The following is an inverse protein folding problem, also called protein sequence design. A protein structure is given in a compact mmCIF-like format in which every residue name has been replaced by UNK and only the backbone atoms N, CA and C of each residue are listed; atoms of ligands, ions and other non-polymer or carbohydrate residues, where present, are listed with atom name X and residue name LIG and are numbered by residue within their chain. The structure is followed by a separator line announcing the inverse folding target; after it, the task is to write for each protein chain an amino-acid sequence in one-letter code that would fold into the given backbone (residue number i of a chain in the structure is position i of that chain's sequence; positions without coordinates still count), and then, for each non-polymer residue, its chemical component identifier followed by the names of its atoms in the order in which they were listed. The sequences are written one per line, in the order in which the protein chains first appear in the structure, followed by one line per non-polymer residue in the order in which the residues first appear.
data_IF_925684749228
#
_entry.id   IF_925684749228
#
_cell.length_a   1.000
_cell.length_b   1.000
_cell.length_c   1.000
_cell.angle_alpha   90.00
_cell.angle_beta   90.00
_cell.angle_gamma   90.00
#
_symmetry.space_group_name_H-M   'P 1'
#
loop_
_entity.id
_entity.type
_entity.pdbx_description
1 polymer ?
#
# COMPACT_ATOMS: atom_id res chain seq x y z
N UNK A 1 22.31 -4.63 75.63
CA UNK A 1 21.38 -5.72 75.66
C UNK A 1 21.34 -5.61 74.12
N UNK A 2 21.87 -7.04 73.54
CA UNK A 2 21.21 -8.31 73.65
C UNK A 2 19.90 -8.27 73.48
N UNK A 3 18.85 -9.68 72.37
CA UNK A 3 19.49 -10.60 71.89
C UNK A 3 18.33 -11.10 71.29
N UNK A 4 18.28 -12.17 69.95
CA UNK A 4 18.88 -12.25 69.06
C UNK A 4 18.54 -13.28 67.80
N UNK A 5 18.77 -13.59 66.57
CA UNK A 5 18.25 -14.42 65.61
C UNK A 5 18.84 -15.58 66.34
N UNK A 6 18.33 -17.20 65.70
CA UNK A 6 17.28 -17.53 64.03
C UNK A 6 16.47 -18.55 64.58
N UNK A 7 15.68 -19.03 63.69
CA UNK A 7 16.56 -20.54 62.90
C UNK A 7 15.12 -21.15 62.61
N UNK A 8 15.06 -22.26 61.86
CA UNK A 8 15.94 -22.57 60.90
C UNK A 8 14.52 -23.48 60.09
N UNK A 9 15.33 -24.11 58.61
CA UNK A 9 15.41 -25.79 57.86
C UNK A 9 14.21 -25.98 58.03
N UNK A 10 14.29 -27.49 56.81
CA UNK A 10 14.54 -27.12 55.56
C UNK A 10 14.12 -28.58 54.46
N UNK A 11 14.42 -28.52 53.43
CA UNK A 11 14.89 -29.79 52.50
C UNK A 11 13.78 -30.96 52.63
N UNK A 12 13.33 -31.89 51.63
CA UNK A 12 13.89 -31.97 50.20
C UNK A 12 13.55 -33.12 49.43
N UNK A 13 13.88 -33.44 47.70
CA UNK A 13 13.79 -34.21 46.81
C UNK A 13 12.99 -35.69 46.95
N UNK A 14 11.94 -36.30 45.93
CA UNK A 14 12.51 -37.09 44.49
C UNK A 14 12.26 -37.05 43.51
N UNK A 15 12.78 -37.39 42.70
CA UNK A 15 12.89 -38.03 41.44
C UNK A 15 13.31 -39.15 41.52
N UNK A 16 12.83 -40.54 40.43
CA UNK A 16 12.75 -40.15 39.09
C UNK A 16 11.89 -40.75 38.38
N UNK A 17 12.54 -41.07 36.67
CA UNK A 17 11.53 -41.85 35.89
C UNK A 17 10.22 -43.00 35.66
N UNK A 18 9.82 -43.37 34.55
CA UNK A 18 10.33 -44.54 33.23
C UNK A 18 9.42 -43.93 32.34
N UNK A 19 10.03 -44.45 31.01
CA UNK A 19 9.71 -44.49 29.56
C UNK A 19 8.77 -45.04 29.77
N UNK A 20 7.51 -45.29 28.72
CA UNK A 20 7.32 -46.16 28.13
C UNK A 20 7.13 -46.15 26.14
N UNK A 21 6.94 -47.01 25.10
CA UNK A 21 7.39 -46.73 23.76
C UNK A 21 6.31 -47.09 22.64
N UNK A 22 6.27 -46.05 21.99
CA UNK A 22 5.67 -47.27 20.54
C UNK A 22 5.96 -46.07 19.62
N UNK A 23 6.88 -46.72 18.88
CA UNK A 23 6.69 -47.15 17.46
C UNK A 23 6.24 -46.51 16.00
N UNK A 24 6.95 -46.66 15.02
CA UNK A 24 7.18 -46.03 13.74
C UNK A 24 6.33 -47.09 12.54
N UNK A 25 6.11 -45.79 11.42
CA UNK A 25 5.74 -46.60 9.94
C UNK A 25 4.64 -47.37 9.98
N UNK A 26 4.20 -47.94 8.68
CA UNK A 26 4.24 -47.37 7.81
C UNK A 26 3.07 -47.85 6.15
N UNK A 27 2.50 -46.58 5.44
CA UNK A 27 1.60 -46.79 4.56
C UNK A 27 0.74 -47.33 4.26
N UNK A 28 -0.38 -47.01 3.54
CA UNK A 28 -1.20 -47.28 2.00
C UNK A 28 -1.68 -46.01 1.20
N UNK A 29 -0.88 -46.86 -0.06
CA UNK A 29 -1.85 -46.10 -1.42
C UNK A 29 -3.32 -45.94 -1.32
N UNK A 30 -4.14 -45.53 -2.00
CA UNK A 30 -4.95 -45.57 -2.84
C UNK A 30 -4.83 -44.40 -3.99
N UNK A 31 -5.32 -44.68 -5.28
CA UNK A 31 -5.72 -43.74 -6.26
C UNK A 31 -6.91 -43.14 -5.94
N UNK A 32 -7.02 -41.52 -6.69
CA UNK A 32 -7.93 -40.75 -7.24
C UNK A 32 -9.51 -41.84 -7.60
N UNK A 33 -10.46 -41.14 -7.28
CA UNK A 33 -11.69 -41.54 -7.79
C UNK A 33 -12.16 -40.39 -9.12
N UNK A 34 -12.49 -40.66 -10.86
CA UNK A 34 -12.61 -40.22 -11.69
C UNK A 34 -14.13 -39.78 -11.75
N UNK A 35 -14.31 -38.56 -11.26
CA UNK A 35 -15.69 -37.67 -11.60
C UNK A 35 -15.63 -36.70 -12.91
N UNK A 36 -15.78 -37.38 -13.86
CA UNK A 36 -16.25 -36.63 -15.14
C UNK A 36 -17.10 -35.61 -14.87
N UNK A 37 -17.40 -34.26 -15.12
CA UNK A 37 -18.29 -33.08 -15.19
C UNK A 37 -17.72 -32.53 -16.79
N UNK A 38 -19.43 -33.29 -17.37
CA UNK A 38 -19.07 -32.17 -18.84
C UNK A 38 -18.62 -30.62 -18.80
N UNK A 39 -17.92 -30.32 -19.30
CA UNK A 39 -17.64 -29.00 -19.37
C UNK A 39 -18.03 -27.93 -20.59
N UNK A 40 -19.06 -28.02 -20.78
CA UNK A 40 -19.98 -27.16 -21.89
C UNK A 40 -19.12 -25.45 -22.64
N UNK A 41 -18.15 -25.75 -23.40
CA UNK A 41 -17.65 -24.85 -24.14
C UNK A 41 -18.16 -23.52 -24.13
N UNK A 42 -17.71 -22.07 -23.81
CA UNK A 42 -18.24 -20.97 -23.88
C UNK A 42 -16.91 -20.11 -24.04
N UNK A 43 -16.61 -19.48 -24.60
CA UNK A 43 -15.39 -18.47 -25.17
C UNK A 43 -15.23 -17.39 -24.10
N UNK A 44 -14.16 -18.02 -23.48
CA UNK A 44 -13.09 -16.84 -23.09
C UNK A 44 -11.51 -16.71 -23.02
N UNK A 45 -11.35 -16.25 -24.35
CA UNK A 45 -9.93 -15.39 -24.72
C UNK A 45 -9.15 -15.48 -23.34
N UNK A 46 -8.51 -15.85 -22.02
CA UNK A 46 -7.33 -15.30 -21.72
C UNK A 46 -6.39 -15.02 -22.72
N UNK A 47 -6.44 -13.32 -22.58
CA UNK A 47 -5.33 -12.23 -23.36
C UNK A 47 -4.19 -12.66 -22.45
N UNK A 48 -3.13 -13.55 -22.85
CA UNK A 48 -2.06 -13.71 -22.25
C UNK A 48 -1.00 -12.33 -22.22
N UNK A 49 -0.70 -11.79 -21.15
CA UNK A 49 0.00 -10.63 -21.15
C UNK A 49 1.63 -10.75 -21.36
N UNK A 50 1.87 -10.52 -22.94
CA UNK A 50 2.82 -10.99 -23.82
C UNK A 50 4.04 -9.41 -22.99
N UNK A 51 4.85 -9.68 -22.46
CA UNK A 51 5.58 -8.65 -22.30
C UNK A 51 6.26 -8.34 -23.51
N UNK A 52 6.00 -7.98 -24.69
CA UNK A 52 6.26 -7.08 -26.19
C UNK A 52 7.80 -6.62 -26.01
N UNK A 53 8.20 -7.43 -25.99
CA UNK A 53 10.20 -6.97 -26.16
C UNK A 53 10.25 -5.70 -27.09
N UNK A 54 10.58 -4.71 -27.61
CA UNK A 54 10.76 -3.97 -28.61
C UNK A 54 11.97 -4.40 -29.36
N UNK A 55 11.76 -4.83 -30.51
CA UNK A 55 12.75 -5.03 -31.20
C UNK A 55 13.42 -3.78 -31.70
N UNK A 56 14.72 -3.43 -31.11
CA UNK A 56 15.10 -2.29 -31.18
C UNK A 56 16.46 -2.68 -32.42
N UNK A 57 16.42 -2.33 -33.87
CA UNK A 57 17.53 -2.13 -34.90
C UNK A 57 18.11 -1.27 -34.42
N UNK A 58 19.18 -1.17 -34.25
CA UNK A 58 20.47 -0.07 -34.77
C UNK A 58 20.86 0.45 -35.93
N UNK A 59 19.69 1.64 -36.23
CA UNK A 59 20.52 2.34 -37.18
C UNK A 59 21.47 3.52 -36.74
N UNK A 60 22.94 2.99 -37.17
CA UNK A 60 23.85 3.53 -36.95
C UNK A 60 23.52 5.37 -37.16
N UNK A 61 23.41 6.29 -36.63
CA UNK A 61 23.66 8.00 -37.10
C UNK A 61 24.37 7.61 -35.88
N UNK A 62 26.19 8.51 -36.06
CA UNK A 62 26.80 9.43 -35.25
C UNK A 62 26.34 10.41 -34.71
N UNK A 63 25.66 10.79 -33.47
CA UNK A 63 26.06 12.18 -33.04
C UNK A 63 26.35 11.57 -31.37
N UNK A 64 27.97 12.12 -30.76
CA UNK A 64 28.31 12.20 -29.52
C UNK A 64 27.88 13.33 -28.71
N UNK A 65 26.86 12.41 -27.44
CA UNK A 65 27.08 12.87 -26.79
C UNK A 65 26.33 11.87 -25.48
N UNK A 66 27.35 11.65 -24.51
CA UNK A 66 28.16 10.92 -23.52
C UNK A 66 26.69 11.02 -22.17
N UNK A 67 25.57 10.46 -22.31
CA UNK A 67 24.93 10.60 -21.59
C UNK A 67 24.82 8.60 -20.67
N UNK A 68 25.86 8.81 -20.03
CA UNK A 68 26.14 7.89 -19.14
C UNK A 68 24.88 7.22 -18.50
N UNK A 69 24.11 6.31 -18.86
CA UNK A 69 22.91 5.58 -18.34
C UNK A 69 23.48 5.40 -17.18
N UNK A 70 23.14 6.10 -16.14
CA UNK A 70 23.98 5.42 -14.43
C UNK A 70 22.97 5.13 -14.46
N UNK A 71 22.39 3.22 -14.64
CA UNK A 71 21.40 2.57 -13.90
C UNK A 71 21.95 2.40 -12.49
N UNK A 72 21.00 2.42 -11.60
CA UNK A 72 21.23 2.35 -9.67
C UNK A 72 21.77 0.88 -9.68
N UNK A 73 22.81 1.15 -8.41
CA UNK A 73 23.70 -0.47 -8.32
C UNK A 73 22.62 -1.12 -7.92
N UNK A 74 23.03 -2.63 -7.68
CA UNK A 74 22.08 -3.41 -6.68
C UNK A 74 22.57 -3.38 -5.44
N UNK A 75 23.26 -2.77 -4.71
CA UNK A 75 23.33 -1.90 -3.35
C UNK A 75 21.97 -0.70 -3.46
N UNK A 76 22.28 0.25 -3.74
CA UNK A 76 21.33 1.28 -3.24
C UNK A 76 20.48 1.35 -4.16
N UNK A 77 19.70 -0.22 -4.74
CA UNK A 77 18.37 -0.39 -4.98
C UNK A 77 18.28 -1.41 -3.69
N UNK A 78 18.75 -2.10 -3.20
CA UNK A 78 18.35 -2.26 -1.95
C UNK A 78 18.26 -1.55 -1.05
N UNK A 79 19.08 -0.13 -0.85
CA UNK A 79 19.15 0.36 0.40
C UNK A 79 18.13 1.53 0.10
N UNK A 80 17.58 1.59 -1.10
CA UNK A 80 16.54 2.45 -1.24
C UNK A 80 14.87 1.54 -0.79
N UNK A 81 15.20 0.62 -1.55
CA UNK A 81 14.07 -0.58 -0.90
C UNK A 81 14.12 -0.80 0.44
N UNK A 82 14.80 -0.86 1.18
CA UNK A 82 15.19 -0.33 2.72
C UNK A 82 15.00 0.37 3.32
N UNK A 83 15.01 1.67 2.94
CA UNK A 83 14.42 2.77 3.21
C UNK A 83 12.87 3.37 3.00
N UNK A 84 12.33 2.21 1.93
CA UNK A 84 10.90 2.17 1.38
C UNK A 84 9.92 1.04 2.50
N UNK A 85 11.09 0.62 3.62
CA UNK A 85 10.31 -0.50 4.80
C UNK A 85 9.42 0.19 5.55
N UNK A 86 9.60 1.89 5.82
CA UNK A 86 9.25 2.23 6.40
C UNK A 86 7.37 2.39 6.22
N UNK A 87 6.82 2.42 5.13
CA UNK A 87 6.30 2.73 4.40
C UNK A 87 5.09 1.69 4.99
N UNK A 88 5.49 0.36 5.11
CA UNK A 88 5.12 -0.94 5.64
C UNK A 88 4.47 -1.23 7.00
N UNK A 89 5.70 -0.24 7.80
CA UNK A 89 5.68 -0.12 9.46
C UNK A 89 5.06 1.11 10.14
N UNK A 90 4.72 2.63 8.94
CA UNK A 90 4.14 3.47 9.76
C UNK A 90 2.38 3.58 8.89
N UNK A 91 1.48 3.55 10.20
CA UNK A 91 0.24 3.45 10.31
C UNK A 91 -0.06 4.54 9.97
N UNK A 92 -1.31 4.88 9.05
CA UNK A 92 -1.99 5.71 9.01
C UNK A 92 -2.62 6.52 9.74
N UNK A 93 -2.19 7.65 9.93
CA UNK A 93 -2.60 8.75 11.24
C UNK A 93 -4.10 9.14 11.45
N UNK A 94 -4.56 9.11 9.87
CA UNK A 94 -5.72 9.50 10.70
C UNK A 94 -6.86 8.42 11.14
N UNK A 95 -6.33 7.19 11.36
CA UNK A 95 -7.32 6.27 11.90
C UNK A 95 -6.50 6.09 13.42
N UNK A 96 -4.93 6.67 13.49
CA UNK A 96 -4.64 5.95 14.71
C UNK A 96 -5.42 7.25 15.94
N UNK A 97 -5.93 8.33 15.15
CA UNK A 97 -6.36 9.78 15.91
C UNK A 97 -7.59 9.40 16.08
N UNK A 98 -8.44 8.34 15.12
CA UNK A 98 -9.79 7.82 15.63
C UNK A 98 -10.03 6.53 15.99
N UNK A 99 -8.49 6.45 17.14
CA UNK A 99 -8.71 4.76 17.91
C UNK A 99 -8.70 3.59 17.15
N UNK A 100 -8.57 3.56 15.81
CA UNK A 100 -8.87 2.08 15.03
C UNK A 100 -7.38 1.52 15.40
N UNK A 101 -7.97 -0.51 16.21
CA UNK A 101 -7.07 -0.93 16.37
C UNK A 101 -6.47 -1.71 15.38
N UNK A 102 -4.82 -1.58 14.89
CA UNK A 102 -4.02 -2.34 13.94
C UNK A 102 -4.72 -1.34 12.27
N UNK A 103 -4.80 -0.20 12.48
CA UNK A 103 -4.97 0.68 11.13
C UNK A 103 -3.66 -0.03 10.12
N UNK A 104 -4.17 0.19 9.04
CA UNK A 104 -3.53 0.05 7.49
C UNK A 104 -2.59 0.84 7.60
N UNK A 105 -1.29 0.21 6.79
CA UNK A 105 -0.11 1.30 6.70
C UNK A 105 -0.24 1.79 5.27
N UNK A 106 0.54 2.93 5.34
CA UNK A 106 0.53 3.70 3.75
C UNK A 106 1.21 2.47 2.78
N UNK A 107 1.44 1.81 2.92
CA UNK A 107 1.68 1.05 1.48
C UNK A 107 0.23 0.11 1.40
N UNK A 108 -0.14 -0.40 2.23
CA UNK A 108 -1.67 -0.38 2.11
C UNK A 108 -2.42 0.01 1.33
N UNK A 109 -2.76 1.09 1.85
CA UNK A 109 -3.14 2.42 0.90
C UNK A 109 -2.85 2.73 -0.39
N UNK A 110 -1.31 2.86 -0.72
CA UNK A 110 -0.90 2.97 -2.17
C UNK A 110 -1.01 1.66 -2.44
N UNK A 111 -1.30 0.29 -2.07
CA UNK A 111 -1.14 -0.97 -3.27
C UNK A 111 -3.06 -0.68 -3.54
N UNK A 112 -3.98 -0.27 -2.39
CA UNK A 112 -5.21 -0.66 -3.06
C UNK A 112 -5.38 0.69 -4.10
N UNK A 113 -5.10 1.72 -3.60
CA UNK A 113 -4.83 3.13 -5.32
C UNK A 113 -4.22 2.62 -6.63
N UNK A 114 -3.41 1.59 -6.67
CA UNK A 114 -2.50 1.04 -7.55
C UNK A 114 -3.45 0.07 -8.13
N UNK A 115 -4.49 -0.94 -7.87
CA UNK A 115 -5.28 -1.39 -7.59
C UNK A 115 -6.13 -0.78 -8.30
N UNK A 116 -6.62 0.12 -8.07
CA UNK A 116 -7.98 1.39 -8.46
C UNK A 116 -7.21 1.90 -9.79
N UNK A 117 -6.65 2.19 -9.42
CA UNK A 117 -5.37 2.59 -11.29
C UNK A 117 -5.39 1.35 -12.30
N UNK A 118 -5.06 0.37 -11.98
CA UNK A 118 -5.04 -0.78 -12.63
C UNK A 118 -6.50 -1.28 -13.74
N UNK A 119 -7.64 -1.42 -12.28
CA UNK A 119 -9.17 -1.96 -12.59
C UNK A 119 -10.10 -0.60 -13.49
N UNK A 120 -10.14 0.67 -13.27
CA UNK A 120 -10.54 1.72 -14.36
C UNK A 120 -10.88 1.46 -15.64
N UNK A 121 -11.70 1.81 -16.19
CA UNK A 121 -11.66 1.39 -17.67
C UNK A 121 -11.42 2.47 -18.13
N UNK A 122 -11.46 2.32 -19.59
CA UNK A 122 -10.37 3.11 -20.98
C UNK A 122 -10.49 4.34 -20.48
N UNK A 123 -9.85 5.20 -20.51
CA UNK A 123 -10.31 6.51 -20.45
C UNK A 123 -9.63 7.38 -21.82
N UNK A 124 -10.44 8.30 -22.10
CA UNK A 124 -10.00 9.24 -23.16
C UNK A 124 -8.91 9.87 -22.76
N UNK A 125 -7.47 9.53 -23.51
CA UNK A 125 -6.83 10.79 -23.06
C UNK A 125 -5.79 10.50 -21.75
N UNK A 126 -5.99 9.37 -20.76
CA UNK A 126 -5.59 8.80 -19.86
C UNK A 126 -4.36 7.67 -19.85
N UNK A 127 -3.10 7.69 -19.44
CA UNK A 127 -2.15 6.85 -19.44
C UNK A 127 -2.75 5.95 -17.96
N UNK A 128 -2.97 4.67 -18.05
CA UNK A 128 -3.19 3.97 -17.12
C UNK A 128 -2.14 3.61 -15.90
N UNK A 129 -0.95 3.60 -16.88
CA UNK A 129 0.25 2.65 -16.14
C UNK A 129 1.18 3.99 -15.38
N UNK A 130 0.58 5.54 -16.50
CA UNK A 130 1.49 6.13 -15.44
C UNK A 130 0.46 6.74 -14.23
N UNK A 131 -0.81 6.43 -14.57
CA UNK A 131 -1.88 6.47 -13.40
C UNK A 131 -1.35 5.52 -12.01
N UNK A 132 -1.12 4.21 -12.59
CA UNK A 132 -0.69 3.24 -11.63
C UNK A 132 0.53 3.44 -11.29
N UNK A 133 1.86 4.11 -11.88
CA UNK A 133 3.17 5.16 -11.44
C UNK A 133 2.96 5.98 -10.02
N UNK A 134 2.44 6.79 -10.22
CA UNK A 134 1.86 7.79 -9.88
C UNK A 134 1.32 7.10 -8.15
N UNK A 135 0.31 6.55 -8.32
CA UNK A 135 -0.16 5.59 -7.04
C UNK A 135 0.33 5.02 -5.68
N UNK A 136 1.63 4.62 -6.76
CA UNK A 136 2.61 3.96 -6.04
C UNK A 136 4.11 4.79 -5.14
N UNK A 137 3.69 6.03 -5.66
CA UNK A 137 4.63 6.73 -5.59
C UNK A 137 4.42 7.72 -5.06
N UNK A 138 3.53 8.14 -4.73
CA UNK A 138 2.75 9.58 -3.98
C UNK A 138 2.90 9.90 -2.90
N UNK A 139 2.64 8.95 -1.92
CA UNK A 139 3.45 9.28 -0.20
C UNK A 139 4.54 8.83 -0.03
N UNK A 140 5.36 8.35 -0.92
CA UNK A 140 6.63 7.81 -0.90
C UNK A 140 7.69 8.40 0.11
N UNK A 141 7.51 10.20 -0.04
CA UNK A 141 7.95 10.27 1.24
C UNK A 141 7.59 10.21 2.46
N UNK A 142 6.47 9.85 2.84
CA UNK A 142 5.91 9.50 4.22
C UNK A 142 7.20 8.47 4.56
N UNK A 143 8.02 7.66 3.91
CA UNK A 143 9.32 6.61 4.48
C UNK A 143 9.89 7.83 5.04
N UNK A 144 10.33 8.67 4.87
CA UNK A 144 11.02 9.63 5.93
C UNK A 144 10.33 10.49 7.02
N UNK A 145 9.15 11.29 6.29
CA UNK A 145 8.23 12.37 7.14
C UNK A 145 7.87 11.75 7.98
N UNK A 146 7.23 10.88 7.53
CA UNK A 146 5.85 9.94 8.27
C UNK A 146 4.28 10.42 7.40
N UNK A 147 3.18 9.76 7.95
CA UNK A 147 1.62 10.72 7.66
C UNK A 147 1.47 11.78 8.53
N UNK A 148 1.93 12.89 7.66
CA UNK A 148 1.61 14.38 7.87
C UNK A 148 0.68 14.59 7.84
N UNK A 149 -0.63 14.75 9.12
CA UNK A 149 -2.30 15.17 8.98
C UNK A 149 -2.33 16.35 9.35
N UNK A 150 -3.91 17.08 9.01
CA UNK A 150 -4.27 18.09 9.15
C UNK A 150 -4.13 18.62 11.02
N UNK A 151 -4.23 17.23 11.83
CA UNK A 151 -4.02 17.78 13.25
C UNK A 151 -2.69 18.14 13.40
N UNK A 152 -1.80 17.58 12.58
CA UNK A 152 -0.50 18.35 13.10
C UNK A 152 0.03 19.46 12.83
N UNK A 153 -0.85 20.37 12.48
CA UNK A 153 -0.50 22.29 12.17
C UNK A 153 0.54 22.73 11.26
N UNK A 154 1.14 21.60 10.53
CA UNK A 154 2.26 21.84 9.48
C UNK A 154 1.12 22.47 8.38
N UNK A 155 1.95 24.12 7.86
CA UNK A 155 0.90 24.69 6.68
C UNK A 155 1.65 23.75 5.48
N UNK A 156 0.91 23.91 4.54
CA UNK A 156 0.73 22.74 3.59
C UNK A 156 1.98 23.54 2.49
N UNK A 157 2.69 24.28 2.81
CA UNK A 157 4.26 24.97 2.03
C UNK A 157 5.17 24.24 3.11
N UNK A 158 4.83 23.99 4.44
CA UNK A 158 6.16 23.09 4.83
C UNK A 158 5.84 21.49 4.66
N UNK A 159 4.67 21.36 4.76
CA UNK A 159 4.61 19.91 4.06
C UNK A 159 5.42 19.16 3.16
N UNK A 160 5.00 20.19 1.82
CA UNK A 160 5.75 20.16 0.77
C UNK A 160 7.46 20.14 0.78
N UNK A 161 7.49 21.20 0.97
CA UNK A 161 8.98 21.22 1.48
C UNK A 161 9.72 20.53 2.13
N UNK A 162 8.96 19.62 3.06
CA UNK A 162 9.59 18.23 3.84
C UNK A 162 9.81 16.92 3.03
N UNK A 163 8.48 16.99 2.45
CA UNK A 163 8.17 15.99 1.53
C UNK A 163 8.96 15.93 0.16
N UNK A 164 9.33 16.95 -0.46
CA UNK A 164 10.23 17.27 -1.35
C UNK A 164 11.98 16.81 -1.13
N UNK A 165 12.18 16.95 0.21
CA UNK A 165 13.72 17.17 0.91
C UNK A 165 13.93 15.46 0.81
N UNK A 166 12.71 14.98 1.46
CA UNK A 166 12.80 13.33 1.54
C UNK A 166 13.13 12.60 0.32
N UNK A 167 12.01 13.34 -0.85
CA UNK A 167 12.16 12.67 -2.01
C UNK A 167 13.46 12.46 -2.61
N UNK A 168 14.08 13.37 -2.83
CA UNK A 168 15.18 14.42 -3.22
C UNK A 168 16.32 13.08 -2.53
N UNK A 169 16.66 13.40 -1.07
CA UNK A 169 16.85 12.21 -0.43
C UNK A 169 17.23 10.55 -0.34
N UNK A 170 15.92 10.27 -0.67
CA UNK A 170 15.80 8.84 -1.27
C UNK A 170 16.39 8.38 -2.70
N UNK A 171 15.76 9.63 -3.49
CA UNK A 171 16.82 9.60 -5.24
C UNK A 171 17.98 9.44 -4.81
N UNK A 172 18.60 10.38 -3.85
CA UNK A 172 20.03 10.32 -3.83
C UNK A 172 20.79 9.04 -3.39
N UNK A 173 19.61 7.99 -2.18
CA UNK A 173 20.49 6.86 -1.91
C UNK A 173 19.99 5.71 -3.13
N UNK A 174 18.87 5.65 -3.88
CA UNK A 174 18.80 5.51 -5.02
C UNK A 174 19.62 5.06 -6.22
N UNK A 175 20.82 6.23 -6.12
CA UNK A 175 22.21 6.21 -6.66
C UNK A 175 21.61 7.73 -8.43
N UNK A 176 20.81 8.59 -8.20
CA UNK A 176 19.99 9.08 -9.18
C UNK A 176 19.85 8.69 -10.30
N UNK A 177 20.31 9.06 -11.85
CA UNK A 177 19.28 8.58 -12.81
C UNK A 177 18.45 9.26 -13.30
N UNK A 178 17.75 8.50 -14.53
CA UNK A 178 16.79 8.67 -14.88
C UNK A 178 15.67 8.53 -14.06
N UNK A 179 15.71 6.75 -13.33
CA UNK A 179 14.91 6.26 -12.58
C UNK A 179 14.65 7.09 -11.36
N UNK A 180 15.80 8.06 -10.92
CA UNK A 180 15.45 8.84 -9.11
C UNK A 180 14.42 10.18 -10.08
N UNK A 181 14.90 10.79 -11.53
CA UNK A 181 14.26 11.72 -12.35
C UNK A 181 12.46 11.41 -12.39
N UNK A 182 12.49 10.33 -12.87
CA UNK A 182 11.00 9.84 -13.13
C UNK A 182 10.32 9.25 -11.70
N UNK A 183 10.80 9.27 -10.54
CA UNK A 183 10.09 9.25 -8.97
C UNK A 183 9.91 10.66 -9.13
N UNK A 184 10.97 11.07 -9.08
CA UNK A 184 10.46 13.07 -8.35
C UNK A 184 9.70 13.97 -9.89
N UNK A 185 9.48 13.38 -10.76
CA UNK A 185 8.31 13.43 -11.86
C UNK A 185 6.81 13.27 -11.60
N UNK A 186 6.62 12.22 -11.64
CA UNK A 186 5.72 11.34 -10.89
C UNK A 186 4.91 12.10 -9.72
N UNK A 187 6.05 12.49 -8.67
CA UNK A 187 5.39 13.01 -7.31
C UNK A 187 5.39 14.12 -7.50
N UNK A 188 6.06 15.28 -8.26
CA UNK A 188 5.73 16.60 -8.37
C UNK A 188 4.13 16.28 -9.40
N UNK A 189 4.11 15.95 -10.48
CA UNK A 189 2.80 15.54 -10.93
C UNK A 189 1.57 15.21 -10.35
N UNK A 190 1.98 14.35 -9.22
CA UNK A 190 0.67 14.21 -8.22
C UNK A 190 0.13 15.81 -7.57
N UNK A 191 1.38 16.35 -6.62
CA UNK A 191 1.51 17.65 -5.61
C UNK A 191 0.92 18.59 -6.57
N UNK A 192 1.22 19.12 -7.58
CA UNK A 192 1.01 19.91 -8.37
C UNK A 192 -0.34 19.70 -9.39
N UNK A 193 -0.93 18.52 -9.26
CA UNK A 193 -2.23 17.91 -9.78
C UNK A 193 -2.19 18.42 -10.92
N UNK A 194 -1.45 18.17 -12.16
CA UNK A 194 -1.13 19.11 -13.39
C UNK A 194 -1.40 18.11 -14.70
N UNK A 195 -1.97 17.39 -14.51
CA UNK A 195 -2.09 16.01 -15.44
C UNK A 195 -4.04 15.33 -15.21
N UNK A 196 -4.48 14.45 -16.28
CA UNK A 196 -5.53 14.28 -15.90
C UNK A 196 -5.60 12.76 -15.00
N UNK A 197 -4.30 12.28 -14.85
CA UNK A 197 -3.76 10.91 -14.13
C UNK A 197 -3.47 12.29 -12.96
N UNK A 198 -2.83 12.78 -12.85
CA UNK A 198 -2.51 13.21 -11.20
C UNK A 198 -4.41 13.81 -11.05
N UNK A 199 -4.89 14.04 -11.74
CA UNK A 199 -6.27 14.26 -10.67
C UNK A 199 -7.02 13.43 -10.51
N UNK A 200 -7.05 12.36 -11.67
CA UNK A 200 -7.55 10.86 -11.23
C UNK A 200 -6.92 10.00 -10.14
N UNK A 201 -5.72 10.01 -10.16
CA UNK A 201 -4.81 9.80 -8.52
C UNK A 201 -5.43 10.35 -7.81
N UNK A 202 -5.73 11.37 -7.29
CA UNK A 202 -6.18 12.40 -6.40
C UNK A 202 -7.96 12.29 -6.66
N UNK A 203 -8.53 11.76 -6.86
CA UNK A 203 -9.69 11.32 -6.48
C UNK A 203 -9.46 9.77 -5.98
N UNK A 204 -8.63 9.39 -6.74
CA UNK A 204 -8.62 7.51 -6.26
C UNK A 204 -8.01 7.90 -4.49
N UNK A 205 -7.30 8.52 -4.50
CA UNK A 205 -6.75 8.90 -2.73
C UNK A 205 -7.91 9.17 -1.72
N UNK A 206 -8.67 9.91 -2.07
CA UNK A 206 -10.19 10.29 -1.49
C UNK A 206 -11.14 9.31 -1.30
N UNK A 207 -11.26 8.07 -2.95
CA UNK A 207 -12.19 7.10 -2.54
C UNK A 207 -11.73 6.59 -2.17
N UNK A 208 -10.67 5.72 -1.89
CA UNK A 208 -9.96 4.91 -0.98
C UNK A 208 -10.00 4.74 0.42
N UNK A 209 -9.56 6.32 0.90
CA UNK A 209 -9.80 6.39 2.44
C UNK A 209 -11.36 6.57 2.60
N UNK A 210 -12.24 6.92 1.67
CA UNK A 210 -13.67 6.91 2.18
C UNK A 210 -14.64 5.41 2.24
N UNK A 211 -13.49 4.59 1.62
CA UNK A 211 -14.20 3.32 1.36
C UNK A 211 -13.51 2.64 2.75
N UNK A 212 -12.06 2.90 2.99
CA UNK A 212 -11.58 2.08 4.27
C UNK A 212 -12.09 2.44 5.28
N UNK A 213 -12.92 4.02 5.30
CA UNK A 213 -13.47 4.54 6.81
C UNK A 213 -14.88 3.95 6.60
N UNK A 214 -15.76 3.37 5.51
CA UNK A 214 -16.93 2.41 5.84
C UNK A 214 -16.33 1.07 6.31
N UNK A 215 -15.43 0.78 5.91
CA UNK A 215 -14.97 -0.93 6.72
C UNK A 215 -14.99 -0.90 8.02
N UNK A 216 -14.05 0.05 8.15
CA UNK A 216 -13.87 0.25 10.04
C UNK A 216 -14.92 0.81 10.99
N UNK A 217 -15.43 1.68 10.13
CA UNK A 217 -17.21 2.07 10.97
C UNK A 217 -17.58 0.34 10.91
N UNK A 218 -17.87 -0.35 10.15
CA UNK A 218 -18.27 -2.05 10.29
C UNK A 218 -17.80 -2.74 11.45
N UNK A 219 -15.99 -2.29 11.05
CA UNK A 219 -15.18 -3.65 11.67
C UNK A 219 -14.99 -3.64 13.48
N UNK A 220 -15.35 -1.92 13.62
CA UNK A 220 -15.03 -1.33 14.73
C UNK A 220 -15.96 -0.34 15.35
N UNK A 221 -17.32 -0.78 14.61
CA UNK A 221 -18.37 -0.25 15.32
C UNK A 221 -18.28 1.07 15.65
N UNK A 222 -18.07 2.09 14.68
CA UNK A 222 -17.74 3.68 14.98
C UNK A 222 -18.11 4.65 14.00
N UNK A 223 -18.47 5.54 14.31
CA UNK A 223 -18.68 6.90 13.14
C UNK A 223 -17.80 7.28 12.82
N UNK A 224 -17.68 7.60 11.39
CA UNK A 224 -16.07 8.13 11.02
C UNK A 224 -16.71 9.60 9.81
N UNK A 225 -17.72 10.12 10.41
CA UNK A 225 -18.31 11.15 8.98
C UNK A 225 -17.22 12.00 8.54
N UNK A 226 -16.31 12.27 9.53
CA UNK A 226 -15.20 13.89 9.06
C UNK A 226 -14.36 13.66 7.95
N UNK A 227 -13.94 12.27 7.83
CA UNK A 227 -13.75 11.39 6.61
C UNK A 227 -14.57 11.42 4.59
N UNK A 228 -15.77 11.44 5.33
CA UNK A 228 -17.40 11.38 4.45
C UNK A 228 -17.14 13.21 4.14
N UNK A 229 -17.32 14.02 5.04
CA UNK A 229 -17.31 15.62 5.18
C UNK A 229 -16.36 15.94 4.68
N UNK A 230 -15.04 15.56 4.40
CA UNK A 230 -13.70 16.51 4.17
C UNK A 230 -13.42 15.77 2.97
N UNK A 231 -14.23 14.85 1.85
CA UNK A 231 -14.14 14.76 0.77
C UNK A 231 -14.98 15.50 0.19
N UNK A 232 -16.40 15.76 0.70
CA UNK A 232 -17.33 16.35 -0.06
C UNK A 232 -16.95 17.92 -0.88
N UNK A 233 -17.52 17.05 -1.88
CA UNK A 233 -17.19 18.61 -3.09
C UNK A 233 -15.18 18.69 -3.84
N UNK A 234 -14.98 17.64 -3.35
CA UNK A 234 -13.64 17.72 -3.50
C UNK A 234 -13.13 16.51 -5.06
N UNK A 235 -13.71 15.98 -5.27
CA UNK A 235 -13.55 14.92 -6.37
C UNK A 235 -13.44 15.68 -7.50
N UNK A 236 -12.73 15.52 -8.55
CA UNK A 236 -13.19 16.44 -10.07
C UNK A 236 -13.24 15.49 -11.54
N UNK A 237 -12.93 14.52 -11.26
CA UNK A 237 -13.24 13.84 -12.32
C UNK A 237 -14.63 12.59 -12.35
N UNK A 238 -15.02 12.66 -13.50
CA UNK A 238 -16.71 12.20 -13.35
C UNK A 238 -16.79 10.55 -12.95
N UNK A 239 -15.10 9.82 -13.17
CA UNK A 239 -15.02 8.69 -12.35
C UNK A 239 -15.39 8.69 -10.50
N UNK A 240 -13.84 9.78 -10.30
CA UNK A 240 -13.71 9.86 -8.81
C UNK A 240 -15.32 10.07 -8.47
N UNK A 241 -16.10 11.06 -9.36
CA UNK A 241 -17.61 11.17 -8.58
C UNK A 241 -18.26 10.01 -8.18
N UNK A 242 -18.60 9.39 -9.30
CA UNK A 242 -18.94 7.76 -9.41
C UNK A 242 -18.56 7.22 -8.19
N UNK A 243 -17.26 6.93 -7.62
CA UNK A 243 -17.23 5.72 -6.98
C UNK A 243 -17.30 6.25 -5.42
N UNK A 244 -17.60 7.75 -5.36
CA UNK A 244 -17.35 8.31 -4.10
C UNK A 244 -19.11 8.21 -3.86
N UNK A 245 -19.96 8.57 -5.13
CA UNK A 245 -20.89 8.19 -4.79
C UNK A 245 -21.43 6.93 -4.25
N UNK A 246 -21.17 5.62 -4.88
CA UNK A 246 -21.96 4.27 -4.84
C UNK A 246 -20.59 4.21 -3.20
N UNK A 247 -19.83 4.54 -2.67
CA UNK A 247 -19.52 4.19 -1.29
C UNK A 247 -20.16 4.81 -0.43
N UNK A 248 -20.83 6.13 -0.46
CA UNK A 248 -21.75 7.26 -0.14
C UNK A 248 -22.96 6.00 0.14
N UNK A 249 -23.52 5.54 -0.96
CA UNK A 249 -24.41 4.96 -1.58
C UNK A 249 -25.01 3.91 -0.45
N UNK A 250 -23.81 3.14 -0.53
CA UNK A 250 -23.45 2.19 0.48
C UNK A 250 -23.19 2.50 2.40
N UNK A 251 -22.66 2.78 2.40
CA UNK A 251 -22.68 3.83 3.90
C UNK A 251 -24.39 3.98 4.17
N UNK A 252 -24.68 4.95 3.80
CA UNK A 252 -26.06 5.51 3.95
C UNK A 252 -27.43 4.40 4.13
N UNK A 253 -26.97 3.05 3.00
CA UNK A 253 -27.82 2.18 3.11
C UNK A 253 -27.39 1.41 4.14
N UNK A 254 -26.37 1.54 5.03
CA UNK A 254 -25.90 0.21 5.98
C UNK A 254 -26.83 1.15 7.21
N UNK A 255 -26.25 2.58 7.34
CA UNK A 255 -27.27 3.23 8.67
C UNK A 255 -28.41 2.98 8.45
N UNK A 256 -29.44 3.31 7.27
CA UNK A 256 -30.78 3.16 7.68
C UNK A 256 -31.33 2.05 7.95
N UNK A 257 -30.67 0.50 8.00
CA UNK A 257 -30.74 -0.80 8.76
C UNK A 257 -30.14 -0.86 9.65
N UNK A 258 -29.51 0.17 10.10
CA UNK A 258 -29.12 0.26 11.72
C UNK A 258 -30.55 0.92 12.79
N UNK A 259 -30.56 2.13 11.93
CA UNK A 259 -32.15 2.42 12.41
C UNK A 259 -33.67 2.10 12.35
N UNK A 260 -33.60 0.99 11.55
CA UNK A 260 -34.74 -0.05 11.36
C UNK A 260 -34.95 -1.68 12.18
#
# INVERSE_FOLDING_TARGET
MAAANPSSSSSSSSSPQTLHRCLTNPQRLHRPCLFKVPFTSHDRKLLSVRCQIPKFEPKRSALNSDVTETTSSSSSSIDFLTLCHSLKTTKRKGWINHGIKGPESIADHMYRMALMALIVGDLPGVNRERCIKIAIVHDIAEAIVGDITPSDGIPKVEKSRLEQAALKEMCNVLGGGMRAEEIQELWREYEDNASLEANLVKDFDKVEMILQALEYETEHDKVLDEFFLSTAGKFQTEIGKSWAAEVIARRNSRLAKKLN
#
